data_IF_386198801641
#
_entry.id   IF_386198801641
#
_cell.length_a   1.000
_cell.length_b   1.000
_cell.length_c   1.000
_cell.angle_alpha   90.00
_cell.angle_beta   90.00
_cell.angle_gamma   90.00
#
_symmetry.space_group_name_H-M   'P 1'
#
loop_
_entity.id
_entity.type
_entity.pdbx_description
1 polymer ?
#
# COMPACT_ATOMS: atom_id res chain seq x y z
N UNK A 1 -2.84 26.84 9.63
CA UNK A 1 -3.22 26.49 8.28
C UNK A 1 -3.46 25.46 8.12
N UNK A 2 -4.58 24.33 7.56
CA UNK A 2 -5.01 23.13 7.46
C UNK A 2 -4.53 22.69 5.67
N UNK A 3 -4.30 21.72 6.00
CA UNK A 3 -4.11 20.89 4.18
C UNK A 3 -4.42 19.82 3.74
N UNK A 4 -5.80 20.24 2.89
CA UNK A 4 -6.56 18.99 2.49
C UNK A 4 -6.11 18.30 1.09
N UNK A 5 -6.30 17.13 1.70
CA UNK A 5 -6.52 16.30 0.16
C UNK A 5 -7.93 15.15 -0.18
N UNK A 6 -8.32 16.11 -1.27
CA UNK A 6 -9.06 14.84 -1.63
C UNK A 6 -9.25 13.95 -2.63
N UNK A 7 -9.28 12.45 -2.31
CA UNK A 7 -8.90 11.40 -3.40
C UNK A 7 -9.73 10.92 -3.91
N UNK A 8 -10.17 11.17 -5.26
CA UNK A 8 -10.82 10.91 -6.37
C UNK A 8 -12.61 11.39 -5.97
N UNK A 9 -12.52 11.98 -4.63
CA UNK A 9 -14.32 12.15 -4.26
C UNK A 9 -14.80 11.28 -3.07
N UNK A 10 -13.80 10.19 -3.02
CA UNK A 10 -14.11 9.15 -2.46
C UNK A 10 -13.47 8.73 -0.61
N UNK A 11 -12.67 9.59 -1.03
CA UNK A 11 -11.48 9.65 0.59
C UNK A 11 -10.63 11.07 0.55
N UNK A 12 -10.67 11.24 2.07
CA UNK A 12 -10.45 12.44 2.22
C UNK A 12 -9.41 12.38 3.56
N UNK A 13 -8.09 13.33 3.29
CA UNK A 13 -7.03 13.55 4.16
C UNK A 13 -6.89 15.09 4.68
N UNK A 14 -7.16 15.74 6.07
CA UNK A 14 -6.64 16.83 6.56
C UNK A 14 -5.19 16.52 7.31
N UNK A 15 -4.68 17.47 6.89
CA UNK A 15 -3.79 17.60 8.13
C UNK A 15 -3.58 19.00 8.38
N UNK A 16 -4.07 18.92 10.16
CA UNK A 16 -4.22 20.14 10.89
C UNK A 16 -2.86 20.53 11.28
N UNK A 17 -2.72 22.08 11.03
CA UNK A 17 -1.39 23.00 11.91
C UNK A 17 -0.39 21.87 11.13
N UNK A 18 0.02 21.46 10.34
CA UNK A 18 1.16 20.63 9.57
C UNK A 18 2.74 21.06 9.85
N UNK A 19 3.83 20.61 10.35
CA UNK A 19 5.11 20.52 10.01
C UNK A 19 5.63 21.39 8.38
N UNK A 20 6.33 22.04 8.07
CA UNK A 20 6.48 21.73 6.28
C UNK A 20 7.54 20.59 6.41
N UNK A 21 7.68 19.88 7.76
CA UNK A 21 8.21 18.25 6.76
C UNK A 21 7.44 17.57 7.14
N UNK A 22 6.26 17.35 7.76
CA UNK A 22 4.86 16.74 7.81
C UNK A 22 4.30 16.83 6.22
N UNK A 23 4.09 18.14 6.11
CA UNK A 23 3.44 18.05 4.60
C UNK A 23 4.01 17.81 3.38
N UNK A 24 5.70 17.84 3.28
CA UNK A 24 6.15 17.30 2.27
C UNK A 24 6.14 16.11 2.76
N UNK A 25 6.47 15.17 3.59
CA UNK A 25 6.23 13.51 3.00
C UNK A 25 5.07 12.99 3.14
N UNK A 26 3.70 13.75 3.22
CA UNK A 26 2.56 13.05 3.43
C UNK A 26 2.33 13.62 1.73
N UNK A 27 2.91 14.85 0.83
CA UNK A 27 2.56 15.08 -0.32
C UNK A 27 3.19 13.95 -0.91
N UNK A 28 4.47 13.44 -0.79
CA UNK A 28 5.06 12.31 -1.49
C UNK A 28 4.05 10.94 -1.42
N UNK A 29 3.83 10.60 -0.30
CA UNK A 29 2.81 9.87 0.00
C UNK A 29 1.35 9.30 -0.64
N UNK A 30 0.88 10.78 -0.93
CA UNK A 30 -0.19 11.02 -1.76
C UNK A 30 0.31 11.56 -3.14
N UNK A 31 0.97 11.50 -4.01
CA UNK A 31 1.29 11.64 -4.81
C UNK A 31 0.51 11.07 -6.18
N UNK A 32 -0.17 11.12 -7.04
CA UNK A 32 -0.01 12.38 -7.66
C UNK A 32 -1.06 14.03 -7.05
N UNK A 33 -1.94 13.43 -6.16
CA UNK A 33 -2.42 14.14 -5.40
C UNK A 33 -1.87 15.64 -4.78
N UNK A 34 -3.27 17.03 -5.81
CA UNK A 34 -2.53 18.10 -4.60
C UNK A 34 -3.25 18.73 -3.91
N UNK A 35 -3.02 18.99 -2.85
CA UNK A 35 -3.64 19.91 -1.85
C UNK A 35 -5.06 20.52 -2.68
N UNK A 36 -6.21 20.48 -2.36
CA UNK A 36 -7.68 21.03 -2.18
C UNK A 36 -8.28 21.11 -1.75
N UNK A 37 -9.68 22.26 -1.95
CA UNK A 37 -10.43 22.15 -0.49
C UNK A 37 -11.50 20.60 -0.55
N UNK A 38 -11.84 20.41 0.51
CA UNK A 38 -12.80 19.45 1.08
C UNK A 38 -14.00 19.92 0.56
N UNK A 39 -15.20 18.68 0.29
CA UNK A 39 -16.77 19.00 0.41
C UNK A 39 -17.29 18.85 1.74
N UNK A 40 -16.62 18.12 1.93
CA UNK A 40 -17.68 17.41 3.70
C UNK A 40 -16.15 17.38 4.51
N UNK A 41 -16.34 17.08 5.64
CA UNK A 41 -16.02 16.66 6.89
C UNK A 41 -14.49 15.56 6.33
N UNK A 42 -13.06 15.41 6.55
CA UNK A 42 -12.20 14.25 6.38
C UNK A 42 -12.83 13.06 6.70
N UNK A 43 -12.65 11.66 6.03
CA UNK A 43 -12.49 10.34 6.62
C UNK A 43 -11.14 10.40 7.88
N UNK A 44 -10.33 11.27 7.56
CA UNK A 44 -8.99 10.94 8.50
C UNK A 44 -8.46 12.12 8.69
N UNK A 45 -7.96 12.67 9.85
CA UNK A 45 -7.40 13.97 10.24
C UNK A 45 -5.79 13.54 11.10
N UNK A 46 -5.22 14.51 10.37
CA UNK A 46 -4.05 14.14 11.17
C UNK A 46 -3.16 15.50 11.98
N UNK A 47 -3.15 15.36 13.16
CA UNK A 47 -2.64 16.07 14.43
C UNK A 47 -0.73 16.69 14.57
N UNK A 48 -0.67 17.25 15.21
CA UNK A 48 0.46 17.36 16.38
C UNK A 48 -0.44 17.29 17.79
N UNK A 49 0.11 15.68 18.37
CA UNK A 49 -0.19 15.20 19.50
C UNK A 49 -0.36 16.22 20.51
N UNK A 50 -1.41 17.09 21.64
CA UNK A 50 -0.94 17.67 22.13
C UNK A 50 -1.21 16.50 23.83
N UNK A 51 -0.07 16.24 24.03
CA UNK A 51 -0.54 15.35 25.59
C UNK A 51 -1.08 16.33 26.29
N UNK A 52 -1.96 16.46 26.93
CA UNK A 52 -2.36 17.00 28.40
C UNK A 52 -2.15 16.42 29.53
N UNK A 53 -1.67 16.56 30.67
CA UNK A 53 -1.61 15.81 31.76
C UNK A 53 -2.66 15.07 32.26
N UNK A 54 -3.24 14.02 32.16
CA UNK A 54 -4.81 13.75 32.26
C UNK A 54 -4.07 13.84 33.81
N UNK A 55 -5.79 14.08 34.73
CA UNK A 55 -5.18 13.07 36.07
C UNK A 55 -5.84 11.74 36.39
N UNK A 56 -5.38 10.98 36.67
CA UNK A 56 -5.91 9.85 37.31
C UNK A 56 -5.09 8.89 36.73
N UNK A 57 -5.29 7.45 36.94
CA UNK A 57 -4.29 6.17 36.60
C UNK A 57 -3.80 6.03 34.78
N UNK A 58 -2.97 5.62 35.19
CA UNK A 58 -2.31 5.54 33.66
C UNK A 58 -1.65 4.09 33.91
N UNK A 59 -1.63 3.45 32.56
CA UNK A 59 -1.17 1.67 32.34
C UNK A 59 -0.70 1.91 31.57
N UNK A 60 0.47 0.89 31.44
CA UNK A 60 1.28 0.74 30.44
C UNK A 60 0.86 -0.95 30.19
N UNK A 61 1.26 -0.79 28.77
CA UNK A 61 1.42 -1.89 27.81
C UNK A 61 2.87 -2.31 27.51
N UNK A 62 3.43 -3.29 27.73
CA UNK A 62 4.92 -3.38 27.69
C UNK A 62 4.95 -3.69 26.29
N UNK A 63 6.74 -3.84 25.45
CA UNK A 63 7.09 -4.44 24.85
C UNK A 63 6.37 -5.99 24.64
N UNK A 64 5.78 -6.34 23.82
CA UNK A 64 5.55 -7.57 23.35
C UNK A 64 6.62 -8.47 21.99
N UNK A 65 8.15 -7.97 22.20
CA UNK A 65 8.85 -8.63 20.70
C UNK A 65 8.03 -7.96 19.55
N UNK A 66 7.70 -6.39 19.29
CA UNK A 66 7.70 -6.43 18.80
C UNK A 66 7.85 -4.16 18.56
N UNK A 67 8.59 -3.96 19.30
CA UNK A 67 8.90 -2.48 19.81
C UNK A 67 8.03 -1.94 19.96
N UNK A 68 7.20 -2.11 20.19
CA UNK A 68 5.87 -0.84 20.35
C UNK A 68 5.40 -1.06 21.70
N UNK A 69 5.09 0.07 22.53
CA UNK A 69 4.96 -0.25 24.07
C UNK A 69 3.56 1.23 23.74
N UNK A 70 2.37 0.56 24.56
CA UNK A 70 1.47 1.50 24.74
C UNK A 70 1.27 2.47 26.02
N UNK A 71 0.68 3.35 26.35
CA UNK A 71 -0.03 3.99 27.41
C UNK A 71 -1.51 4.07 27.30
N UNK A 72 -2.00 4.29 28.12
CA UNK A 72 -3.67 4.58 28.25
C UNK A 72 -4.22 4.89 29.75
N UNK A 73 -4.94 5.93 29.69
CA UNK A 73 -5.75 5.69 30.79
C UNK A 73 -7.78 6.15 30.31
N UNK A 74 -8.16 6.96 31.00
CA UNK A 74 -9.75 6.63 31.26
C UNK A 74 -10.33 7.26 29.98
N UNK A 75 -9.40 8.12 28.99
CA UNK A 75 -9.63 9.03 27.98
C UNK A 75 -8.71 9.04 26.87
N UNK A 76 -7.31 8.50 27.50
CA UNK A 76 -6.34 8.40 25.82
C UNK A 76 -5.75 6.69 25.84
N UNK A 77 -5.41 7.17 24.15
CA UNK A 77 -4.45 5.10 24.07
C UNK A 77 -3.44 6.07 23.29
N UNK A 78 -1.97 5.93 23.77
CA UNK A 78 -1.37 6.24 23.45
C UNK A 78 0.07 5.13 23.03
N UNK A 79 0.49 4.98 21.62
CA UNK A 79 1.53 4.32 21.13
C UNK A 79 2.78 4.61 20.59
N UNK A 80 3.66 3.84 21.63
CA UNK A 80 4.75 4.49 22.26
C UNK A 80 5.83 3.49 20.70
N UNK A 81 6.69 4.34 20.07
CA UNK A 81 7.74 3.47 19.27
C UNK A 81 9.13 4.48 19.50
N UNK A 82 9.70 4.06 19.80
CA UNK A 82 11.12 4.86 20.04
C UNK A 82 10.87 6.46 20.65
N UNK A 83 11.05 7.62 19.81
CA UNK A 83 11.37 8.72 19.84
C UNK A 83 9.76 9.32 19.06
N UNK A 84 8.97 8.86 18.87
CA UNK A 84 7.59 9.25 18.40
C UNK A 84 5.92 8.52 19.42
N UNK A 85 5.61 9.06 19.65
CA UNK A 85 4.18 9.00 20.53
C UNK A 85 2.92 8.98 19.19
N UNK A 86 1.62 8.25 19.45
CA UNK A 86 0.60 8.24 18.26
C UNK A 86 -0.44 8.20 19.19
N UNK A 87 -1.55 8.68 19.10
CA UNK A 87 -3.27 8.55 19.68
C UNK A 87 -3.82 8.26 18.35
N UNK A 88 -4.42 7.15 18.38
CA UNK A 88 -5.17 6.28 17.68
C UNK A 88 -6.70 6.32 18.10
N UNK A 89 -7.58 6.73 17.35
CA UNK A 89 -8.68 6.89 18.38
C UNK A 89 -9.67 5.69 17.51
N UNK A 90 -9.26 4.57 17.57
CA UNK A 90 -9.86 3.27 16.54
C UNK A 90 -11.89 3.27 16.84
N UNK A 91 -12.15 3.82 17.95
CA UNK A 91 -13.88 3.99 17.97
C UNK A 91 -14.47 5.12 17.03
N UNK A 92 -13.58 6.07 16.55
CA UNK A 92 -14.04 6.64 14.99
C UNK A 92 -13.80 6.18 13.94
N UNK A 93 -12.70 5.29 13.72
CA UNK A 93 -12.26 5.21 12.43
C UNK A 93 -13.85 4.58 11.26
N UNK A 94 -13.80 4.99 10.04
CA UNK A 94 -14.92 4.99 9.21
C UNK A 94 -15.72 6.11 9.73
N UNK A 95 -15.46 7.01 10.42
CA UNK A 95 -16.87 8.04 10.94
C UNK A 95 -15.98 9.77 10.83
N UNK A 96 -14.94 9.40 10.12
CA UNK A 96 -14.08 10.69 10.42
C UNK A 96 -13.02 10.17 11.82
N UNK A 97 -12.00 10.19 11.68
CA UNK A 97 -10.91 10.35 12.93
C UNK A 97 -9.81 10.96 13.19
N UNK A 98 -9.27 11.55 14.05
CA UNK A 98 -8.23 12.23 14.16
C UNK A 98 -7.16 12.02 14.94
N UNK A 99 -6.49 11.37 14.05
CA UNK A 99 -4.90 11.09 14.96
C UNK A 99 -3.58 12.12 14.82
N UNK A 100 -3.81 11.55 16.53
CA UNK A 100 -2.51 12.47 16.77
C UNK A 100 -1.11 12.13 16.75
N UNK A 101 0.08 12.59 16.69
CA UNK A 101 1.23 12.15 16.28
C UNK A 101 2.65 13.05 17.17
N UNK A 102 3.20 12.82 18.01
CA UNK A 102 4.47 13.41 18.15
C UNK A 102 5.64 12.36 18.33
N UNK A 103 6.76 13.40 18.03
CA UNK A 103 8.05 13.07 17.44
C UNK A 103 8.85 13.96 16.46
N UNK A 104 10.19 13.33 15.45
CA UNK A 104 10.47 13.83 14.54
C UNK A 104 10.67 12.97 13.69
N UNK A 105 10.74 11.07 13.44
CA UNK A 105 11.68 10.64 13.22
C UNK A 105 10.21 9.80 13.14
N UNK A 106 10.38 8.29 12.35
CA UNK A 106 8.80 7.39 12.38
C UNK A 106 7.60 7.66 11.18
N UNK A 107 7.59 9.03 11.38
CA UNK A 107 6.45 9.55 10.22
C UNK A 107 6.25 8.90 9.39
N UNK A 108 6.97 8.40 8.16
CA UNK A 108 6.59 7.24 7.16
C UNK A 108 6.36 6.32 7.74
N UNK A 109 6.48 5.52 8.45
CA UNK A 109 5.66 4.26 9.42
C UNK A 109 4.12 4.57 10.03
N UNK A 110 3.97 5.55 10.58
CA UNK A 110 2.79 5.90 10.98
C UNK A 110 1.79 6.12 9.46
N UNK A 111 2.49 6.79 9.04
CA UNK A 111 1.51 6.82 7.38
C UNK A 111 1.15 5.17 6.82
N UNK A 112 2.34 4.87 6.85
CA UNK A 112 2.30 3.28 6.43
C UNK A 112 0.93 2.24 7.03
N UNK A 113 1.51 2.26 8.99
CA UNK A 113 0.96 1.10 9.28
C UNK A 113 -0.18 1.80 10.34
N UNK A 114 -0.45 3.28 10.18
CA UNK A 114 -2.08 3.31 10.73
C UNK A 114 -2.54 4.42 9.75
N UNK A 115 -2.11 5.37 9.36
CA UNK A 115 -2.92 6.58 8.86
C UNK A 115 -3.88 6.16 7.43
N UNK A 116 -2.64 5.17 6.62
CA UNK A 116 -3.32 4.12 5.07
C UNK A 116 -4.41 3.26 5.82
N UNK A 117 -3.78 2.39 6.48
CA UNK A 117 -5.13 1.68 6.98
C UNK A 117 -6.44 2.30 7.76
N UNK A 118 -6.26 3.21 8.11
CA UNK A 118 -7.30 4.20 8.67
C UNK A 118 -8.45 4.51 7.41
N UNK A 119 -7.63 5.05 6.20
CA UNK A 119 -8.34 5.64 5.09
C UNK A 119 -8.63 4.31 3.96
N UNK A 120 -7.95 3.20 4.17
CA UNK A 120 -8.76 2.32 3.28
C UNK A 120 -10.12 1.35 4.20
N UNK A 121 -10.08 0.98 5.48
CA UNK A 121 -11.42 0.76 6.35
C UNK A 121 -12.54 1.87 5.66
N UNK A 122 -12.00 3.19 5.79
CA UNK A 122 -12.91 4.29 5.76
C UNK A 122 -13.92 4.26 4.19
N UNK A 123 -13.17 3.36 3.39
CA UNK A 123 -13.62 3.05 2.30
C UNK A 123 -14.96 2.33 2.51
N UNK A 124 -14.72 1.15 3.38
CA UNK A 124 -15.86 -0.09 3.59
C UNK A 124 -17.59 0.92 3.73
N UNK A 125 -17.79 1.53 4.59
CA UNK A 125 -18.86 2.50 4.60
C UNK A 125 -19.44 3.12 3.16
N UNK A 126 -18.45 3.22 1.84
CA UNK A 126 -19.24 3.57 1.12
C UNK A 126 -18.91 2.68 -0.16
N UNK A 127 -19.85 1.54 -0.15
CA UNK A 127 -19.41 0.60 -0.59
C UNK A 127 -17.79 0.26 -1.30
N UNK A 128 -16.83 0.27 -1.04
CA UNK A 128 -15.93 0.19 -1.53
C UNK A 128 -14.53 -0.72 -1.06
N UNK A 129 -13.64 -0.84 -1.81
CA UNK A 129 -12.74 -0.86 -0.83
C UNK A 129 -11.14 -1.47 -1.39
N UNK A 130 -10.21 -0.98 -0.81
CA UNK A 130 -8.59 -1.28 -0.96
C UNK A 130 -8.38 -2.60 -1.25
N UNK A 131 -7.83 -2.79 -2.45
CA UNK A 131 -7.94 -4.07 -3.11
C UNK A 131 -6.16 -3.57 -2.70
N UNK A 132 -5.67 -5.37 -2.43
CA UNK A 132 -3.99 -5.35 -2.60
C UNK A 132 -3.29 -5.71 -3.79
N UNK A 133 -3.68 -4.27 -4.87
CA UNK A 133 -3.26 -4.96 -6.43
C UNK A 133 -2.60 -4.02 -7.37
N UNK A 134 -1.87 -4.39 -8.03
CA UNK A 134 -1.80 -3.17 -9.37
C UNK A 134 -2.77 -2.87 -10.46
N UNK A 135 -2.39 -2.09 -11.16
CA UNK A 135 -3.66 -1.93 -11.98
C UNK A 135 -4.05 -1.00 -13.21
N UNK A 136 -4.09 -1.40 -14.21
CA UNK A 136 -3.60 -0.74 -15.74
C UNK A 136 -5.51 -1.05 -16.47
N UNK A 137 -4.60 0.03 -17.22
CA UNK A 137 -5.86 0.32 -18.47
C UNK A 137 -5.66 0.06 -19.42
N UNK A 138 -6.07 -1.25 -20.32
CA UNK A 138 -5.69 -1.72 -21.47
C UNK A 138 -6.85 -2.03 -22.79
N UNK A 139 -6.59 -1.22 -23.46
CA UNK A 139 -7.85 -1.55 -24.36
C UNK A 139 -9.11 -1.16 -24.06
N UNK A 140 -8.92 -0.11 -23.25
CA UNK A 140 -10.64 0.75 -22.70
C UNK A 140 -10.80 -0.25 -21.81
N UNK A 141 -10.26 -1.25 -21.07
CA UNK A 141 -10.67 -2.53 -20.20
C UNK A 141 -9.38 -2.29 -18.91
N UNK A 142 -10.30 -1.64 -17.67
CA UNK A 142 -9.65 -2.38 -16.36
C UNK A 142 -9.27 -2.84 -15.85
N UNK A 143 -7.89 -3.66 -15.57
CA UNK A 143 -7.34 -5.18 -15.14
C UNK A 143 -6.49 -4.78 -14.03
N UNK A 144 -6.92 -5.62 -13.00
CA UNK A 144 -6.54 -6.04 -11.63
C UNK A 144 -5.32 -7.10 -11.65
N UNK A 145 -4.36 -6.49 -10.81
CA UNK A 145 -3.37 -7.44 -10.84
C UNK A 145 -2.78 -8.25 -9.67
N UNK A 146 -3.75 -8.89 -8.79
CA UNK A 146 -3.61 -9.22 -7.45
C UNK A 146 -2.75 -10.36 -6.95
N UNK A 147 -2.87 -10.47 -5.76
CA UNK A 147 -1.73 -11.50 -5.11
C UNK A 147 -1.13 -11.05 -4.11
N UNK A 148 -0.26 -11.93 -3.50
CA UNK A 148 0.84 -11.66 -2.33
C UNK A 148 1.64 -10.75 -2.53
N UNK A 149 2.27 -10.06 -1.46
CA UNK A 149 3.70 -9.91 -1.77
C UNK A 149 4.65 -10.56 -2.45
N UNK A 150 5.54 -10.07 -3.25
CA UNK A 150 6.28 -11.04 -4.28
C UNK A 150 5.56 -11.47 -5.33
N UNK A 151 4.01 -11.79 -5.64
CA UNK A 151 3.76 -12.76 -6.36
C UNK A 151 3.64 -12.23 -7.94
N UNK A 152 4.63 -10.73 -8.55
CA UNK A 152 5.28 -10.62 -9.58
C UNK A 152 3.62 -9.11 -10.04
N UNK A 153 3.30 -8.56 -9.64
CA UNK A 153 2.08 -7.47 -9.39
C UNK A 153 2.63 -6.76 -10.40
N UNK A 154 3.56 -5.57 -10.05
CA UNK A 154 4.82 -5.06 -10.23
C UNK A 154 5.78 -5.20 -12.10
N UNK A 155 5.69 -6.81 -11.94
CA UNK A 155 6.01 -7.42 -13.19
C UNK A 155 5.17 -7.25 -14.07
N UNK A 156 4.21 -7.62 -14.15
CA UNK A 156 2.41 -8.21 -14.79
C UNK A 156 2.27 -6.51 -15.23
N UNK A 157 2.11 -5.28 -14.31
CA UNK A 157 2.25 -4.15 -14.66
C UNK A 157 3.22 -3.49 -15.51
N UNK A 158 4.36 -3.57 -15.21
CA UNK A 158 5.37 -3.21 -16.26
C UNK A 158 5.13 -3.80 -17.66
N UNK A 159 4.88 -4.76 -17.52
CA UNK A 159 4.92 -5.79 -19.28
C UNK A 159 3.86 -4.90 -19.89
N UNK A 160 2.29 -4.59 -19.39
CA UNK A 160 1.30 -3.62 -19.63
C UNK A 160 1.45 -2.88 -20.16
N UNK A 161 2.47 -2.11 -19.50
CA UNK A 161 2.76 -0.63 -19.26
C UNK A 161 3.44 -0.66 -20.99
N UNK A 162 4.89 -1.30 -21.04
CA UNK A 162 5.55 -1.92 -21.99
C UNK A 162 4.68 -1.88 -23.33
N UNK A 163 3.30 -2.68 -22.94
CA UNK A 163 2.60 -3.09 -24.37
C UNK A 163 1.28 -2.07 -25.04
N UNK A 164 1.88 -1.05 -24.22
CA UNK A 164 1.23 0.18 -24.60
C UNK A 164 -0.67 0.49 -23.65
N UNK A 165 -0.79 -0.45 -22.52
CA UNK A 165 -1.57 0.04 -21.41
C UNK A 165 -1.02 1.31 -20.59
N UNK A 166 -2.29 1.76 -19.96
CA UNK A 166 -2.38 2.54 -18.88
C UNK A 166 -2.21 2.85 -17.82
N UNK A 167 -1.52 3.36 -16.65
CA UNK A 167 -0.94 3.04 -15.32
C UNK A 167 -2.10 3.34 -15.04
N UNK A 168 -2.54 3.08 -14.07
CA UNK A 168 -3.87 2.99 -12.93
C UNK A 168 -3.48 2.61 -11.74
N UNK A 169 -2.82 2.18 -11.43
CA UNK A 169 -2.43 1.62 -9.78
C UNK A 169 -1.47 0.63 -9.70
N UNK A 170 -0.06 0.86 -8.56
CA UNK A 170 0.56 0.18 -8.44
C UNK A 170 0.78 -1.25 -7.27
N UNK A 171 0.41 -0.77 -5.97
CA UNK A 171 0.30 -1.27 -4.63
C UNK A 171 -1.00 -1.65 -4.22
N UNK A 172 -2.23 -0.47 -4.14
CA UNK A 172 -3.70 -0.63 -3.32
C UNK A 172 -4.45 0.22 -4.94
N UNK A 173 -5.06 -0.28 -5.14
CA UNK A 173 -6.39 -0.16 -5.93
C UNK A 173 -7.93 0.46 -5.27
N UNK A 174 -8.43 1.12 -5.79
CA UNK A 174 -9.72 1.47 -4.86
C UNK A 174 -10.63 0.58 -5.95
N UNK A 175 -11.33 -0.39 -5.42
CA UNK A 175 -12.73 -0.78 -6.13
C UNK A 175 -14.07 -0.57 -5.90
N UNK A 176 -15.07 -0.25 -6.67
CA UNK A 176 -16.23 -0.10 -6.35
C UNK A 176 -16.91 -1.43 -6.47
N UNK A 177 -17.73 -1.43 -5.14
CA UNK A 177 -18.38 -3.14 -4.77
C UNK A 177 -19.20 -3.25 -5.83
N UNK A 178 -20.01 -2.18 -6.79
CA UNK A 178 -20.56 -2.95 -8.10
C UNK A 178 -19.89 -3.25 -9.26
N UNK A 179 -18.63 -3.38 -9.11
CA UNK A 179 -17.33 -3.50 -10.13
C UNK A 179 -17.82 -2.74 -11.27
N UNK A 180 -17.69 -0.81 -10.96
CA UNK A 180 -18.13 -0.75 -12.07
C UNK A 180 -16.59 0.17 -12.59
N UNK A 181 -15.93 0.45 -11.17
CA UNK A 181 -15.18 0.67 -12.06
C UNK A 181 -13.47 1.24 -10.56
N UNK A 182 -12.27 0.87 -11.48
CA UNK A 182 -11.37 1.00 -10.64
C UNK A 182 -10.54 2.21 -10.35
N UNK A 183 -9.78 2.92 -9.46
CA UNK A 183 -9.04 3.76 -9.30
C UNK A 183 -7.89 3.62 -8.27
N UNK A 184 -6.83 4.79 -8.80
CA UNK A 184 -6.02 4.38 -8.09
C UNK A 184 -5.98 4.92 -6.43
N UNK A 185 -5.14 3.99 -5.26
CA UNK A 185 -4.74 4.40 -4.12
C UNK A 185 -3.57 5.19 -3.81
N UNK A 186 -3.72 6.58 -2.95
CA UNK A 186 -1.84 6.81 -3.02
C UNK A 186 -1.52 6.11 -2.20
N UNK A 187 -0.55 5.66 -2.79
CA UNK A 187 0.78 5.22 -2.50
C UNK A 187 2.50 4.74 -3.13
N UNK A 188 2.84 5.37 -3.20
CA UNK A 188 4.82 4.84 -3.39
C UNK A 188 4.65 3.85 -4.11
N UNK A 189 5.00 3.69 -5.32
CA UNK A 189 5.61 2.22 -5.71
C UNK A 189 6.78 2.32 -5.09
N UNK A 190 6.92 0.86 -4.92
CA UNK A 190 8.24 0.08 -4.41
C UNK A 190 8.92 -1.08 -5.94
N UNK A 191 9.91 0.02 -6.39
CA UNK A 191 10.17 -0.55 -7.66
C UNK A 191 11.91 -1.22 -6.82
N UNK A 192 12.43 -2.68 -7.58
CA UNK A 192 13.87 -3.57 -6.96
C UNK A 192 14.46 -2.36 -7.98
N UNK A 193 16.17 -2.81 -7.63
CA UNK A 193 17.03 -2.10 -8.70
C UNK A 193 16.60 -2.45 -9.90
N UNK A 194 16.53 -3.79 -10.01
CA UNK A 194 16.65 -4.50 -11.70
C UNK A 194 15.69 -4.12 -12.55
N UNK A 195 14.51 -3.34 -11.95
CA UNK A 195 13.51 -2.61 -12.12
C UNK A 195 13.51 -1.34 -13.24
N UNK A 196 14.73 -0.73 -12.31
CA UNK A 196 14.72 0.62 -13.09
C UNK A 196 15.63 0.97 -14.12
N UNK A 197 16.04 -0.41 -14.60
CA UNK A 197 16.31 -0.02 -15.78
C UNK A 197 15.52 -0.79 -17.06
N UNK A 198 13.67 -1.03 -16.92
CA UNK A 198 13.33 -1.52 -17.43
C UNK A 198 11.89 -0.58 -17.36
N UNK A 199 12.12 1.07 -16.69
CA UNK A 199 11.05 1.83 -16.65
C UNK A 199 11.67 3.29 -17.48
N UNK A 200 11.43 3.86 -18.59
CA UNK A 200 12.11 4.84 -19.76
C UNK A 200 12.48 5.87 -18.97
N UNK A 201 13.56 5.87 -18.29
CA UNK A 201 14.01 7.30 -17.92
C UNK A 201 14.22 7.40 -16.70
N UNK A 202 14.10 6.20 -15.95
CA UNK A 202 13.15 6.36 -14.43
C UNK A 202 15.07 7.04 -13.64
N UNK A 203 16.06 6.34 -14.11
CA UNK A 203 17.45 6.86 -13.66
C UNK A 203 18.01 7.76 -13.94
N UNK A 204 17.16 9.08 -14.61
CA UNK A 204 17.38 10.43 -14.38
C UNK A 204 16.78 10.99 -13.21
N UNK A 205 15.71 10.40 -13.32
CA UNK A 205 14.36 11.07 -12.25
C UNK A 205 14.73 10.68 -10.90
N UNK A 206 15.87 9.73 -10.65
CA UNK A 206 16.32 9.29 -9.56
C UNK A 206 17.07 10.42 -9.01
N UNK A 207 16.73 10.99 -7.58
CA UNK A 207 17.58 11.63 -6.43
C UNK A 207 18.95 10.83 -6.23
N UNK A 208 20.09 11.71 -6.16
CA UNK A 208 21.59 10.90 -6.12
C UNK A 208 21.50 10.13 -4.82
N UNK A 209 20.84 10.61 -3.69
CA UNK A 209 20.50 9.43 -2.61
C UNK A 209 19.50 8.39 -3.12
N UNK A 210 18.78 8.23 -3.28
CA UNK A 210 17.84 7.10 -4.32
C UNK A 210 18.55 6.17 -5.11
N UNK A 211 19.49 7.19 -5.85
CA UNK A 211 20.23 6.54 -6.82
C UNK A 211 21.44 5.33 -6.18
N UNK A 212 22.23 6.21 -5.06
CA UNK A 212 23.56 5.56 -4.12
C UNK A 212 22.58 4.62 -3.86
N UNK A 213 21.35 4.32 -3.47
CA UNK A 213 21.10 3.22 -2.36
C UNK A 213 20.59 2.16 -3.52
N UNK A 214 20.18 2.37 -4.60
CA UNK A 214 19.96 1.53 -5.71
C UNK A 214 21.03 1.03 -6.11
N UNK A 215 22.42 1.53 -6.58
CA UNK A 215 23.95 1.17 -6.65
C UNK A 215 24.40 0.48 -5.45
N UNK A 216 24.50 0.98 -4.37
CA UNK A 216 24.96 -0.05 -3.35
C UNK A 216 24.40 -1.68 -3.22
N UNK A 217 22.70 -1.60 -3.07
CA UNK A 217 21.89 -2.84 -2.95
C UNK A 217 22.57 -3.83 -4.60
N UNK A 218 23.32 -3.20 -5.56
CA UNK A 218 23.53 -3.90 -6.91
C UNK A 218 25.05 -4.58 -6.44
N UNK A 219 26.05 -3.93 -5.75
CA UNK A 219 26.74 -4.43 -4.84
C UNK A 219 26.33 -5.17 -3.39
N UNK A 220 25.30 -5.19 -3.11
CA UNK A 220 24.89 -6.24 -2.16
C UNK A 220 24.33 -7.77 -2.43
N UNK A 221 23.76 -7.48 -4.06
CA UNK A 221 23.50 -8.90 -4.58
C UNK A 221 24.16 -9.61 -5.39
N UNK A 222 25.82 -8.71 -5.64
CA UNK A 222 26.25 -9.41 -6.35
C UNK A 222 27.57 -9.62 -4.99
N UNK A 223 27.53 -9.06 -3.89
CA UNK A 223 28.08 -10.31 -3.10
C UNK A 223 26.96 -11.40 -2.38
N UNK A 224 25.99 -11.26 -2.46
CA UNK A 224 25.24 -12.58 -2.03
C UNK A 224 25.93 -13.69 -3.07
N UNK A 225 25.63 -13.26 -4.05
CA UNK A 225 26.10 -14.41 -5.41
C UNK A 225 27.24 -15.14 -5.41
N UNK A 226 28.33 -14.27 -5.08
CA UNK A 226 29.45 -14.54 -4.76
C UNK A 226 29.70 -15.69 -3.11
N UNK A 227 28.43 -15.15 -2.48
CA UNK A 227 28.56 -16.02 -1.34
C UNK A 227 27.97 -17.85 -1.72
N UNK A 228 26.70 -17.66 -2.47
CA UNK A 228 26.19 -18.83 -3.17
C UNK A 228 27.14 -19.77 -3.52
N UNK A 229 28.44 -19.14 -4.04
CA UNK A 229 29.65 -19.96 -4.87
C UNK A 229 30.81 -20.20 -3.59
N UNK A 230 30.46 -19.36 -2.50
CA UNK A 230 31.41 -19.95 -1.16
C UNK A 230 31.38 -20.23 0.00
N UNK A 231 30.15 -20.56 0.35
CA UNK A 231 29.76 -21.57 1.32
C UNK A 231 29.92 -21.24 2.79
N UNK A 232 29.95 -19.56 2.91
CA UNK A 232 30.13 -19.32 4.12
C UNK A 232 28.79 -18.27 4.48
N UNK A 233 27.88 -18.78 5.69
CA UNK A 233 26.78 -18.56 5.48
C UNK A 233 26.60 -17.29 6.29
N UNK A 234 25.69 -15.75 5.76
CA UNK A 234 25.75 -14.89 6.39
C UNK A 234 24.36 -14.47 7.28
N UNK A 235 24.60 -13.69 8.36
CA UNK A 235 23.86 -14.31 9.40
C UNK A 235 21.99 -13.28 8.64
N UNK A 236 20.85 -13.77 9.35
CA UNK A 236 19.56 -13.45 8.76
C UNK A 236 19.30 -12.06 8.44
N UNK A 237 20.24 -11.30 9.66
CA UNK A 237 19.91 -9.30 9.82
C UNK A 237 20.73 -9.11 8.20
N UNK A 238 21.68 -9.63 8.29
CA UNK A 238 22.44 -9.01 6.82
C UNK A 238 21.89 -9.30 5.47
N UNK A 239 20.61 -10.51 5.79
CA UNK A 239 20.03 -10.86 4.54
C UNK A 239 18.96 -9.97 4.63
N UNK A 240 18.21 -9.75 5.56
CA UNK A 240 17.39 -8.79 5.61
C UNK A 240 17.90 -7.10 5.10
N UNK A 241 18.81 -6.71 5.41
CA UNK A 241 19.38 -5.50 5.28
C UNK A 241 19.52 -5.86 3.68
N UNK A 242 20.44 -6.77 2.91
CA UNK A 242 20.69 -6.64 1.79
C UNK A 242 19.56 -6.24 1.11
N UNK A 243 18.26 -7.56 1.10
CA UNK A 243 16.93 -7.41 0.20
C UNK A 243 16.26 -6.45 0.37
N UNK A 244 16.44 -5.14 1.46
CA UNK A 244 15.99 -4.18 2.30
C UNK A 244 16.36 -3.36 0.73
N UNK A 245 18.33 -3.09 0.74
CA UNK A 245 18.89 -2.17 0.16
C UNK A 245 18.88 -1.91 -1.29
N UNK A 246 17.81 -3.28 -1.96
CA UNK A 246 17.77 -3.64 -3.15
C UNK A 246 15.95 -3.04 -3.59
N UNK A 247 15.20 -1.97 -2.83
CA UNK A 247 13.97 -2.00 -2.98
C UNK A 247 14.07 -0.01 -3.29
N UNK A 248 13.81 0.49 -3.79
CA UNK A 248 13.56 2.15 -4.20
C UNK A 248 12.30 2.25 -4.17
N UNK A 249 11.54 3.78 -3.32
CA UNK A 249 10.52 3.71 -3.55
C UNK A 249 10.66 4.96 -4.12
N UNK A 250 9.53 4.91 -5.52
CA UNK A 250 9.27 5.96 -6.51
C UNK A 250 7.74 6.19 -6.62
N UNK A 251 7.35 7.72 -6.77
CA UNK A 251 6.01 8.25 -6.70
C UNK A 251 5.80 8.12 -7.86
N UNK A 252 4.28 7.88 -8.29
CA UNK A 252 3.47 7.71 -9.66
C UNK A 252 4.00 8.88 -10.63
N UNK A 253 4.17 9.96 -10.44
CA UNK A 253 4.56 11.17 -10.57
C UNK A 253 6.36 10.63 -11.42
N UNK A 254 7.10 10.37 -10.38
CA UNK A 254 8.51 9.81 -10.83
C UNK A 254 8.29 8.24 -11.66
N UNK A 255 7.53 7.96 -11.71
CA UNK A 255 7.37 6.57 -12.22
C UNK A 255 6.71 6.82 -13.93
N UNK A 256 5.91 7.62 -14.00
CA UNK A 256 5.50 8.04 -14.95
C UNK A 256 5.99 9.64 -15.98
N UNK A 257 6.68 10.44 -15.30
CA UNK A 257 7.57 11.28 -15.71
C UNK A 257 6.81 12.73 -16.09
N UNK A 258 7.65 14.11 -16.51
CA UNK A 258 6.43 14.51 -16.93
C UNK A 258 6.73 15.25 -18.53
N UNK A 259 5.95 15.78 -19.28
CA UNK A 259 6.10 15.98 -20.70
C UNK A 259 7.60 16.71 -20.76
N UNK A 260 7.41 17.60 -19.66
CA UNK A 260 8.94 18.28 -19.90
C UNK A 260 10.39 17.79 -19.95
N UNK A 261 10.06 16.32 -19.28
CA UNK A 261 11.23 15.70 -19.60
C UNK A 261 11.73 14.49 -19.89
N UNK A 262 11.36 14.65 -21.41
CA UNK A 262 11.45 13.69 -22.14
C UNK A 262 10.88 12.15 -21.65
N UNK A 263 9.54 12.60 -20.45
CA UNK A 263 8.79 11.61 -19.82
C UNK A 263 8.46 10.26 -20.11
N UNK A 264 8.38 9.09 -19.28
CA UNK A 264 7.98 8.28 -19.99
C UNK A 264 6.78 8.08 -21.12
N UNK A 265 7.11 7.11 -21.94
CA UNK A 265 5.86 7.12 -23.01
C UNK A 265 4.61 6.52 -22.19
N UNK A 266 4.80 6.16 -20.80
CA UNK A 266 3.41 5.59 -19.94
C UNK A 266 2.40 6.45 -20.04
N UNK A 267 1.24 6.47 -20.45
CA UNK A 267 0.09 6.92 -20.16
C UNK A 267 -0.18 6.61 -18.64
N UNK A 268 -0.89 7.34 -18.15
CA UNK A 268 -1.96 7.69 -16.64
C UNK A 268 -2.98 8.22 -17.14
N UNK A 269 -4.20 6.84 -16.34
CA UNK A 269 -5.76 7.36 -16.46
C UNK A 269 -6.13 7.23 -14.92
N UNK A 270 -6.85 8.05 -14.11
CA UNK A 270 -7.52 8.59 -12.82
C UNK A 270 -8.12 7.31 -12.69
N UNK A 271 -9.07 6.67 -13.67
CA UNK A 271 -9.71 5.30 -13.45
C UNK A 271 -9.85 4.39 -14.95
N UNK A 272 -10.30 3.33 -14.35
CA UNK A 272 -10.46 2.38 -15.80
C UNK A 272 -11.80 1.52 -15.35
N UNK A 273 -12.98 1.20 -16.13
CA UNK A 273 -13.76 -0.02 -16.06
C UNK A 273 -13.48 -1.25 -15.28
N UNK A 274 -13.58 -1.75 -14.47
CA UNK A 274 -12.98 -2.84 -13.94
C UNK A 274 -13.67 -3.93 -15.04
N UNK A 275 -12.62 -4.76 -15.75
CA UNK A 275 -13.54 -6.20 -16.38
C UNK A 275 -12.96 -7.08 -15.96
N UNK A 276 -11.52 -7.76 -15.77
CA UNK A 276 -10.89 -8.51 -15.29
C UNK A 276 -9.92 -8.39 -13.93
N UNK A 277 -9.86 -9.84 -13.23
CA UNK A 277 -8.97 -9.68 -12.23
C UNK A 277 -7.59 -11.18 -12.42
N UNK A 278 -6.74 -10.91 -12.37
CA UNK A 278 -5.37 -11.74 -12.85
C UNK A 278 -5.17 -12.19 -10.68
N UNK A 279 -5.16 -13.21 -10.34
CA UNK A 279 -4.61 -13.71 -9.16
C UNK A 279 -3.44 -14.24 -9.65
N UNK A 280 -2.24 -13.57 -8.70
CA UNK A 280 -1.01 -13.92 -9.33
C UNK A 280 -0.35 -15.20 -8.27
N UNK A 281 0.14 -16.12 -8.39
CA UNK A 281 0.64 -17.03 -7.48
C UNK A 281 2.00 -17.65 -7.73
N UNK A 282 2.65 -17.18 -7.01
CA UNK A 282 4.32 -17.93 -7.27
C UNK A 282 4.15 -19.48 -7.22
N UNK A 283 4.78 -20.37 -8.03
CA UNK A 283 4.74 -21.93 -8.54
C UNK A 283 6.29 -22.14 -8.30
N UNK A 284 6.45 -23.34 -7.98
CA UNK A 284 7.62 -23.83 -8.39
C UNK A 284 8.17 -24.41 -9.84
N UNK A 285 7.51 -24.40 -10.50
CA UNK A 285 7.34 -24.95 -11.83
C UNK A 285 7.98 -23.52 -12.96
N UNK A 286 9.02 -24.30 -13.36
CA UNK A 286 9.11 -23.27 -14.64
C UNK A 286 8.19 -23.31 -15.95
N UNK A 287 7.02 -23.01 -15.99
CA UNK A 287 5.98 -22.41 -16.47
C UNK A 287 4.81 -21.45 -16.07
N UNK A 288 4.45 -20.64 -17.01
CA UNK A 288 3.46 -19.70 -16.76
C UNK A 288 1.85 -20.51 -17.19
N UNK A 289 1.15 -20.05 -16.41
CA UNK A 289 -0.15 -21.60 -16.38
C UNK A 289 -1.35 -20.29 -16.15
N UNK A 290 -1.86 -20.07 -16.74
CA UNK A 290 -3.60 -19.29 -16.90
C UNK A 290 -4.76 -20.19 -16.73
N UNK A 291 -5.26 -20.19 -15.74
CA UNK A 291 -6.54 -20.84 -15.62
C UNK A 291 -7.84 -19.81 -14.55
N UNK A 292 -9.58 -20.49 -14.92
CA UNK A 292 -10.41 -19.65 -14.37
C UNK A 292 -10.17 -19.77 -13.21
N UNK A 293 -10.51 -18.98 -12.04
CA UNK A 293 -10.81 -19.19 -11.01
C UNK A 293 -12.63 -18.81 -10.46
N UNK A 294 -11.97 -19.60 -8.83
CA UNK A 294 -13.38 -19.24 -8.20
C UNK A 294 -13.71 -17.55 -7.40
N UNK A 295 -14.20 -17.33 -7.57
CA UNK A 295 -14.88 -15.44 -7.20
C UNK A 295 -14.63 -15.49 -5.67
N UNK A 296 -15.18 -16.37 -5.14
CA UNK A 296 -15.17 -16.65 -3.33
C UNK A 296 -14.01 -16.43 -3.15
N UNK A 297 -13.59 -17.95 -3.77
CA UNK A 297 -12.49 -17.98 -3.14
C UNK A 297 -11.17 -17.28 -3.10
N UNK A 298 -11.04 -16.55 -4.44
CA UNK A 298 -10.27 -15.05 -4.64
C UNK A 298 -10.47 -14.60 -4.05
N UNK A 299 -11.74 -13.61 -3.84
CA UNK A 299 -11.70 -13.23 -3.07
C UNK A 299 -11.91 -12.88 -1.46
N UNK A 300 -11.97 -14.14 -0.98
CA UNK A 300 -11.26 -14.20 0.51
C UNK A 300 -9.87 -14.53 0.30
N UNK A 301 -9.09 -15.33 -0.21
CA UNK A 301 -7.78 -14.96 -0.51
C UNK A 301 -7.06 -13.54 -0.36
N UNK A 302 -7.78 -12.81 -1.28
CA UNK A 302 -7.26 -10.91 -1.59
C UNK A 302 -8.05 -10.40 -0.24
N UNK A 303 -8.75 -10.77 0.24
CA UNK A 303 -9.29 -9.91 1.53
C UNK A 303 -7.99 -10.28 3.10
N UNK A 304 -7.78 -12.03 3.42
CA UNK A 304 -6.46 -12.34 3.73
C UNK A 304 -5.19 -11.46 3.80
N UNK A 305 -4.52 -11.51 1.89
CA UNK A 305 -4.36 -10.56 1.75
C UNK A 305 -3.64 -9.19 2.37
N UNK A 306 -4.97 -8.61 2.17
CA UNK A 306 -5.43 -6.66 2.58
C UNK A 306 -5.21 -7.07 3.97
N UNK A 307 -5.61 -8.04 4.75
CA UNK A 307 -5.56 -7.99 6.58
C UNK A 307 -4.34 -8.27 7.14
N UNK A 308 -2.89 -9.06 5.94
CA UNK A 308 -1.72 -9.35 6.39
C UNK A 308 -1.38 -7.77 6.38
N UNK A 309 -1.06 -7.29 5.02
CA UNK A 309 -0.79 -6.00 4.75
C UNK A 309 -0.92 -5.21 5.78
N UNK A 310 -2.22 -5.08 6.85
CA UNK A 310 -2.47 -4.48 7.87
C UNK A 310 -2.49 -4.44 9.52
N UNK A 311 -1.65 -5.72 9.25
CA UNK A 311 -1.49 -6.27 10.54
C UNK A 311 -1.01 -5.27 11.76
N UNK A 312 0.13 -4.52 11.52
CA UNK A 312 0.42 -3.33 12.09
C UNK A 312 -0.77 -2.77 12.94
N UNK A 313 -1.74 -2.06 12.28
CA UNK A 313 -2.83 -1.85 12.52
C UNK A 313 -4.06 -2.71 13.12
N UNK A 314 -4.14 -3.71 13.11
CA UNK A 314 -4.87 -4.69 13.37
C UNK A 314 -4.43 -5.01 15.27
N UNK A 315 -2.91 -5.61 15.19
CA UNK A 315 -2.25 -5.74 16.41
C UNK A 315 -2.39 -4.87 17.15
N UNK A 316 -2.49 -3.68 16.96
CA UNK A 316 -2.67 -1.96 18.10
C UNK A 316 -4.15 -2.10 17.85
N UNK A 317 -4.99 -2.34 17.62
CA UNK A 317 -6.64 -2.41 17.99
C UNK A 317 -6.49 -3.37 18.74
N UNK A 318 -5.80 -4.80 18.51
CA UNK A 318 -6.22 -5.85 19.74
C UNK A 318 -5.57 -5.30 20.89
N UNK A 319 -4.31 -4.49 21.14
CA UNK A 319 -4.01 -3.88 22.52
C UNK A 319 -5.15 -2.61 23.07
N UNK A 320 -5.93 -1.84 21.89
CA UNK A 320 -6.45 -0.99 22.31
C UNK A 320 -7.93 -1.66 23.28
N UNK A 321 -8.50 -2.87 22.32
CA UNK A 321 -9.33 -3.53 22.91
C UNK A 321 -9.24 -3.91 24.39
N UNK A 322 -7.61 -4.65 24.59
CA UNK A 322 -7.21 -4.50 25.96
C UNK A 322 -7.80 -3.59 26.91
N UNK A 323 -6.94 -2.33 26.81
CA UNK A 323 -7.20 -1.48 27.16
C UNK A 323 -8.79 -0.88 27.78
N UNK A 324 -9.40 -1.35 26.78
CA UNK A 324 -11.09 -0.99 26.64
C UNK A 324 -11.97 -2.01 26.00
N UNK A 325 -11.97 -3.04 26.69
CA UNK A 325 -12.87 -4.14 27.03
C UNK A 325 -14.49 -3.74 26.40
N UNK A 326 -14.85 -2.52 26.98
CA UNK A 326 -16.15 -1.90 26.09
C UNK A 326 -16.18 -1.63 24.87
N UNK A 327 -14.94 -0.51 24.66
CA UNK A 327 -14.90 0.58 23.33
C UNK A 327 -14.66 -0.41 22.44
N UNK A 328 -15.47 -0.72 21.34
CA UNK A 328 -15.14 -1.57 20.04
C UNK A 328 -15.76 -0.64 19.05
N UNK A 329 -14.88 -1.17 17.67
CA UNK A 329 -15.41 -0.19 16.51
C UNK A 329 -15.58 -1.60 15.38
N UNK A 330 -16.55 -1.95 14.96
CA UNK A 330 -17.58 -3.49 14.15
C UNK A 330 -16.44 -3.37 12.76
N UNK A 331 -16.55 -1.71 12.20
CA UNK A 331 -15.94 -1.31 11.34
C UNK A 331 -14.34 -2.26 10.83
N UNK A 332 -13.59 -2.26 12.36
CA UNK A 332 -12.25 -2.97 12.15
C UNK A 332 -13.02 -4.34 12.28
N UNK A 333 -13.39 -5.21 13.30
CA UNK A 333 -13.72 -6.07 13.55
C UNK A 333 -14.28 -7.30 13.12
N UNK A 334 -14.89 -6.43 11.31
CA UNK A 334 -15.70 -7.58 10.36
C UNK A 334 -15.00 -6.72 8.95
N UNK A 335 -13.70 -6.21 8.72
CA UNK A 335 -12.64 -5.53 8.11
C UNK A 335 -12.91 -6.83 6.87
N UNK A 336 -12.20 -7.39 7.78
CA UNK A 336 -11.93 -8.97 6.83
C UNK A 336 -13.25 -9.50 5.76
N UNK A 337 -14.22 -10.04 6.48
CA UNK A 337 -15.38 -10.50 6.10
C UNK A 337 -16.05 -9.19 5.17
N UNK A 338 -16.04 -8.22 5.04
CA UNK A 338 -16.52 -7.18 4.80
C UNK A 338 -15.74 -7.10 3.44
N UNK A 339 -14.68 -7.06 3.22
CA UNK A 339 -13.61 -6.82 1.91
C UNK A 339 -13.88 -7.94 1.25
N UNK A 340 -14.14 -9.59 1.29
CA UNK A 340 -14.44 -10.51 0.77
C UNK A 340 -15.79 -10.18 0.23
N UNK A 341 -16.46 -9.88 1.43
CA UNK A 341 -18.25 -9.83 0.22
C UNK A 341 -17.93 -8.76 -1.13
N UNK A 342 -17.78 -7.81 -0.53
CA UNK A 342 -18.00 -6.93 -1.45
C UNK A 342 -16.80 -6.76 -2.67
N UNK A 343 -15.48 -7.18 -2.54
CA UNK A 343 -15.02 -8.01 -3.61
C UNK A 343 -15.76 -9.08 -4.45
N UNK A 344 -16.18 -10.15 -3.59
CA UNK A 344 -17.04 -11.28 -4.53
C UNK A 344 -18.20 -10.49 -5.08
N UNK A 345 -18.46 -9.63 -4.41
CA UNK A 345 -19.88 -8.81 -4.98
C UNK A 345 -19.07 -8.06 -6.88
N UNK A 346 -18.27 -6.98 -6.27
CA UNK A 346 -17.56 -6.20 -7.37
C UNK A 346 -17.24 -7.27 -8.44
N UNK A 347 -17.13 -8.91 -8.65
CA UNK A 347 -16.09 -9.67 -9.19
C UNK A 347 -17.23 -10.69 -9.73
N UNK A 348 -18.91 -10.77 -9.50
CA UNK A 348 -19.78 -11.39 -9.69
C UNK A 348 -20.03 -11.25 -11.24
N UNK A 349 -19.69 -10.56 -12.20
CA UNK A 349 -19.98 -10.27 -13.65
C UNK A 349 -18.28 -10.22 -14.61
N UNK A 350 -17.50 -10.44 -13.61
CA UNK A 350 -16.32 -10.00 -13.95
C UNK A 350 -15.61 -11.34 -14.62
N UNK A 351 -14.12 -11.62 -15.09
CA UNK A 351 -13.57 -12.83 -15.20
C UNK A 351 -12.39 -12.68 -14.64
N UNK A 352 -12.43 -13.51 -13.90
CA UNK A 352 -11.38 -14.01 -12.20
C UNK A 352 -10.39 -15.24 -13.02
N UNK A 353 -8.85 -14.61 -13.25
CA UNK A 353 -7.92 -16.01 -13.28
C UNK A 353 -7.13 -16.13 -12.65
N UNK A 354 -6.65 -17.33 -12.20
CA UNK A 354 -5.24 -17.30 -11.61
C UNK A 354 -4.13 -17.87 -12.54
N UNK A 355 -3.23 -16.99 -11.92
CA UNK A 355 -1.74 -16.81 -12.68
C UNK A 355 -0.69 -17.60 -11.91
N UNK A 356 -0.41 -18.68 -12.58
CA UNK A 356 0.76 -19.42 -11.84
C UNK A 356 1.86 -19.11 -12.29
N UNK A 357 2.80 -18.89 -11.94
CA UNK A 357 4.25 -18.49 -13.01
C UNK A 357 5.56 -18.77 -11.55
N UNK A 358 7.08 -18.97 -12.35
CA UNK A 358 7.82 -18.98 -11.13
C UNK A 358 8.41 -17.76 -11.21
N UNK A 359 9.16 -17.17 -9.78
CA UNK A 359 9.83 -16.19 -9.49
C UNK A 359 11.29 -16.11 -9.60
N UNK A 360 11.96 -15.29 -10.22
CA UNK A 360 11.36 -14.27 -10.21
C UNK A 360 11.12 -14.14 -11.86
N UNK A 361 10.54 -12.95 -12.33
CA UNK A 361 9.68 -13.29 -13.32
C UNK A 361 10.20 -12.02 -14.53
N UNK A 362 10.09 -13.01 -15.76
CA UNK A 362 10.17 -11.55 -17.00
C UNK A 362 8.26 -11.04 -17.05
N UNK A 363 8.51 -9.78 -17.14
CA UNK A 363 7.44 -9.04 -17.16
C UNK A 363 7.13 -9.29 -19.10
N UNK A 364 7.12 -9.20 -19.77
CA UNK A 364 7.04 -9.58 -21.30
C UNK A 364 6.41 -11.10 -21.77
N UNK A 365 7.07 -11.73 -20.60
CA UNK A 365 6.37 -13.54 -20.62
C UNK A 365 5.19 -13.53 -20.11
N UNK A 366 5.01 -12.59 -18.73
CA UNK A 366 3.87 -12.42 -18.13
C UNK A 366 2.71 -11.86 -18.73
N UNK A 367 3.27 -10.85 -19.41
CA UNK A 367 2.28 -9.85 -20.22
C UNK A 367 1.07 -11.34 -21.45
N UNK A 368 2.70 -11.38 -22.36
CA UNK A 368 1.89 -12.57 -23.28
C UNK A 368 1.47 -13.73 -23.05
N UNK A 369 1.55 -14.08 -21.41
CA UNK A 369 0.45 -15.44 -20.99
C UNK A 369 -0.91 -14.50 -20.70
N UNK A 370 -0.92 -13.19 -20.47
CA UNK A 370 -2.01 -12.93 -19.42
C UNK A 370 -2.96 -12.37 -20.83
N UNK A 371 -2.54 -11.21 -21.66
CA UNK A 371 -3.08 -10.84 -22.65
C UNK A 371 -4.19 -11.31 -23.12
N UNK A 372 -4.34 -12.99 -23.85
CA UNK A 372 -4.98 -13.32 -24.56
C UNK A 372 -6.39 -13.70 -23.31
N UNK A 373 -6.35 -13.55 -22.48
CA UNK A 373 -7.42 -13.80 -21.51
C UNK A 373 -8.01 -11.84 -20.86
N UNK A 374 -7.74 -11.16 -21.94
CA UNK A 374 -8.03 -9.39 -21.26
C UNK A 374 -9.24 -9.28 -22.18
#
# INVERSE_FOLDING_TARGET
MNVDYDIHGVLSLRLIDPTPSLARLVARQLDPWRPGPLASEPDVSISRLQTTPTRGSHYRLGDAGDSQECEFSDSEFILRRGGTAISMPFASVGSGCLIGWSGGSGMRKLMIDYVRPALQISLLPKDRLALHSAAVAYEGKGILLAGWAESGKTEAMLGFLQAGAAFVSDKWTIVDGDGSTIRHFPTPITVRNWMIDLIPGLQDRLKGMELLRARAAGLATSVLRVEALSRAPLTTEAKGLAELAGRVSVTPSQLLGTNTDGGSQWQATPSAPLECLFLLVTSGEDRIAVREADVPEVASRLADCAAYERRAFFGLYQRFRYAYPGRRNRLIEEAREAESRTLAKALESKRVFVVEAPFPFDPSALYRAIQPFC
#
